data_IF_975247442973
#
_entry.id   IF_975247442973
#
_cell.length_a   1.000
_cell.length_b   1.000
_cell.length_c   1.000
_cell.angle_alpha   90.00
_cell.angle_beta   90.00
_cell.angle_gamma   90.00
#
_symmetry.space_group_name_H-M   'P 1'
#
loop_
_entity.id
_entity.type
_entity.pdbx_description
1 polymer ?
#
# COMPACT_ATOMS: atom_id res chain seq x y z
N UNK A 1 4.89 -0.27 6.44
CA UNK A 1 6.67 -0.26 5.76
C UNK A 1 7.17 1.33 6.28
N UNK A 2 8.38 1.50 6.19
CA UNK A 2 9.15 2.27 6.71
C UNK A 2 10.16 3.10 5.30
N UNK A 3 9.36 4.00 4.41
CA UNK A 3 10.52 4.27 3.21
C UNK A 3 11.61 4.80 4.05
N UNK A 4 11.79 5.80 4.68
CA UNK A 4 13.00 6.39 5.36
C UNK A 4 14.32 5.77 5.94
N UNK A 5 13.52 4.36 6.17
CA UNK A 5 14.74 3.46 7.16
C UNK A 5 15.11 2.42 6.11
N UNK A 6 14.22 2.22 4.73
CA UNK A 6 14.05 0.74 4.14
C UNK A 6 13.98 -0.47 4.69
N UNK A 7 13.04 -0.29 5.80
CA UNK A 7 12.53 -1.46 6.14
C UNK A 7 11.03 -1.60 6.37
N UNK A 8 10.73 -3.19 6.34
CA UNK A 8 9.22 -3.70 7.01
C UNK A 8 9.54 -3.92 8.25
N UNK A 9 8.18 -3.80 9.13
CA UNK A 9 7.45 -3.88 10.28
C UNK A 9 6.52 -5.13 10.29
N UNK A 10 6.49 -5.77 11.01
CA UNK A 10 5.29 -6.96 10.95
C UNK A 10 4.89 -7.29 12.55
N UNK A 11 4.11 -7.87 13.03
CA UNK A 11 3.45 -8.51 13.94
C UNK A 11 3.29 -9.61 14.07
N UNK A 12 3.58 -11.04 14.91
CA UNK A 12 3.26 -11.98 15.22
C UNK A 12 2.24 -12.20 16.36
N UNK A 13 1.22 -12.17 16.25
CA UNK A 13 0.23 -12.17 17.16
C UNK A 13 -0.15 -13.60 18.03
N UNK A 14 0.19 -14.84 17.45
CA UNK A 14 0.15 -16.22 18.23
C UNK A 14 2.17 -16.35 18.87
N UNK A 15 3.23 -15.70 18.47
CA UNK A 15 4.22 -15.87 19.14
C UNK A 15 4.76 -14.29 19.69
N UNK A 16 3.69 -13.21 19.98
CA UNK A 16 3.47 -11.96 21.01
C UNK A 16 4.69 -11.34 20.74
N UNK A 17 4.74 -10.86 19.50
CA UNK A 17 6.16 -10.25 18.89
C UNK A 17 5.76 -9.29 17.98
N UNK A 18 6.57 -8.51 18.05
CA UNK A 18 6.97 -7.26 16.71
C UNK A 18 8.29 -7.21 16.17
N UNK A 19 8.55 -7.48 15.09
CA UNK A 19 9.88 -7.26 14.05
C UNK A 19 10.24 -6.68 13.53
N UNK A 20 11.43 -7.11 12.71
CA UNK A 20 11.85 -5.90 11.40
C UNK A 20 12.59 -6.58 10.26
N UNK A 21 12.37 -6.32 9.20
CA UNK A 21 13.73 -6.95 8.77
C UNK A 21 13.59 -5.69 7.43
N UNK A 22 14.67 -6.09 6.28
CA UNK A 22 14.94 -5.24 5.31
C UNK A 22 13.86 -5.87 4.07
N UNK A 23 13.82 -5.08 3.37
CA UNK A 23 12.64 -5.02 2.01
C UNK A 23 12.55 -7.00 1.45
N UNK A 24 14.17 -7.32 1.52
CA UNK A 24 14.18 -9.12 1.18
C UNK A 24 14.61 -9.79 2.32
N UNK A 25 13.48 -9.66 3.22
CA UNK A 25 13.20 -10.14 4.50
C UNK A 25 14.47 -10.55 4.93
N UNK A 26 15.83 -10.55 4.81
CA UNK A 26 16.61 -10.18 5.42
C UNK A 26 17.69 -9.45 6.87
N UNK A 27 18.36 -9.58 7.78
CA UNK A 27 18.66 -9.53 8.80
C UNK A 27 17.34 -8.75 9.66
N UNK A 28 16.54 -10.00 10.12
CA UNK A 28 15.15 -10.10 10.72
C UNK A 28 15.94 -9.77 12.19
N UNK A 29 14.84 -9.00 12.82
CA UNK A 29 15.47 -8.17 14.08
C UNK A 29 14.01 -8.44 15.15
N UNK A 30 14.05 -8.90 16.34
CA UNK A 30 13.07 -8.68 17.17
C UNK A 30 13.41 -7.72 17.89
N UNK A 31 12.26 -6.70 17.86
CA UNK A 31 11.83 -4.94 18.51
C UNK A 31 11.78 -5.96 19.99
N UNK A 32 10.31 -5.91 19.73
CA UNK A 32 9.25 -6.08 21.64
C UNK A 32 8.87 -7.83 21.22
N UNK A 33 9.35 -8.21 22.47
CA UNK A 33 8.40 -9.64 22.84
C UNK A 33 8.17 -9.01 24.00
N UNK A 34 6.82 -9.13 24.21
CA UNK A 34 6.18 -8.72 25.42
C UNK A 34 5.08 -9.67 26.33
N UNK A 35 5.13 -10.25 26.80
CA UNK A 35 4.42 -11.29 27.64
C UNK A 35 2.95 -10.38 28.67
N UNK A 36 1.60 -10.36 28.54
CA UNK A 36 0.80 -10.97 27.21
C UNK A 36 0.74 -9.83 26.14
N UNK A 37 0.33 -9.69 24.61
CA UNK A 37 0.20 -8.57 23.98
C UNK A 37 -0.45 -9.65 22.51
N UNK A 38 -1.53 -8.98 22.34
CA UNK A 38 -2.18 -9.44 20.92
C UNK A 38 -2.43 -8.23 19.91
N UNK A 39 -0.81 -8.29 19.20
CA UNK A 39 -0.86 -7.14 18.32
C UNK A 39 -1.80 -7.46 16.91
N UNK A 40 -2.69 -6.41 16.86
CA UNK A 40 -3.46 -6.47 15.17
C UNK A 40 -2.88 -5.45 13.96
N UNK A 41 -3.01 -4.33 14.38
CA UNK A 41 -2.84 -3.47 13.19
C UNK A 41 -1.50 -2.68 13.49
N UNK A 42 -0.72 -2.52 12.38
CA UNK A 42 0.93 -1.82 12.67
C UNK A 42 1.00 -0.75 12.12
N UNK A 43 1.56 0.57 12.81
CA UNK A 43 2.23 1.84 11.60
C UNK A 43 3.29 2.40 12.18
N UNK A 44 4.46 3.20 11.20
CA UNK A 44 5.37 3.23 11.69
C UNK A 44 5.74 5.19 11.45
N UNK A 45 6.04 5.76 12.41
CA UNK A 45 6.24 7.59 11.99
C UNK A 45 7.62 8.06 13.15
N UNK A 46 7.99 8.19 12.23
CA UNK A 46 9.60 8.87 13.02
C UNK A 46 9.95 8.06 13.86
N UNK A 47 10.58 8.09 14.78
CA UNK A 47 11.38 6.78 15.17
C UNK A 47 10.30 5.74 16.25
N UNK A 48 8.93 5.90 16.04
CA UNK A 48 7.94 5.13 16.53
C UNK A 48 7.50 4.42 16.14
N UNK A 49 7.39 3.36 16.19
CA UNK A 49 6.29 1.74 15.89
C UNK A 49 5.16 2.04 16.99
N UNK A 50 3.82 1.63 16.04
CA UNK A 50 2.74 1.81 16.73
C UNK A 50 1.87 0.69 16.31
N UNK A 51 1.21 0.40 17.37
CA UNK A 51 0.21 -0.90 17.61
C UNK A 51 -0.83 -1.01 18.05
N UNK A 52 -2.20 -1.68 17.39
CA UNK A 52 -3.05 -2.01 18.49
C UNK A 52 -3.33 -3.49 18.78
N UNK A 53 -3.77 -3.22 20.25
CA UNK A 53 -3.80 -4.82 21.04
C UNK A 53 -4.80 -5.04 20.97
N UNK A 54 -5.43 -6.13 21.17
CA UNK A 54 -6.62 -6.75 21.54
C UNK A 54 -7.13 -7.30 23.10
N UNK A 55 -5.87 -7.55 23.97
CA UNK A 55 -5.58 -8.10 25.07
C UNK A 55 -5.83 -7.02 26.03
N UNK A 56 -4.90 -6.07 25.73
CA UNK A 56 -4.52 -4.76 26.74
C UNK A 56 -5.96 -3.98 25.89
N UNK A 57 -6.53 -3.76 25.59
CA UNK A 57 -7.25 -2.85 24.40
C UNK A 57 -6.93 -1.82 24.17
N UNK A 58 -6.12 -1.41 23.69
CA UNK A 58 -4.94 -0.28 23.97
C UNK A 58 -4.69 0.03 22.71
N UNK A 59 -3.91 1.51 22.41
CA UNK A 59 -2.98 1.86 21.32
C UNK A 59 -2.08 2.08 21.88
N UNK A 60 -0.71 1.30 21.41
CA UNK A 60 0.62 1.77 22.33
C UNK A 60 1.84 1.97 21.18
N UNK A 61 2.72 2.56 21.78
CA UNK A 61 4.13 2.65 20.96
C UNK A 61 5.23 2.60 21.68
N UNK A 62 6.49 2.41 20.64
CA UNK A 62 7.57 2.10 21.11
C UNK A 62 8.55 2.81 20.28
N UNK A 63 9.73 2.64 20.59
CA UNK A 63 11.05 3.17 19.88
C UNK A 63 11.28 2.14 18.97
N UNK A 64 11.19 1.98 17.66
CA UNK A 64 10.84 1.30 16.44
C UNK A 64 12.28 0.61 16.37
N UNK A 65 13.55 0.69 16.64
CA UNK A 65 14.74 0.19 16.48
C UNK A 65 15.16 -0.52 17.73
N UNK A 66 14.22 -0.60 19.11
CA UNK A 66 15.12 -0.92 20.46
C UNK A 66 14.24 -1.64 20.91
N UNK A 67 12.62 -1.27 20.89
CA UNK A 67 11.36 -1.37 21.26
C UNK A 67 11.69 -0.66 23.03
N UNK A 68 12.74 -0.04 23.16
CA UNK A 68 12.69 1.17 24.38
C UNK A 68 11.46 2.11 24.36
N UNK A 69 10.71 2.67 25.88
CA UNK A 69 10.31 4.18 25.76
C UNK A 69 8.68 3.43 25.45
N UNK A 70 8.14 2.50 25.79
CA UNK A 70 7.06 1.77 25.64
C UNK A 70 5.78 2.85 26.07
N UNK A 71 4.77 3.49 25.33
CA UNK A 71 3.66 4.23 26.12
C UNK A 71 2.39 3.67 25.57
N UNK A 72 1.52 3.61 26.60
CA UNK A 72 0.16 3.72 26.16
C UNK A 72 -0.65 5.28 25.83
N UNK A 73 -1.12 5.22 24.53
CA UNK A 73 -1.85 6.52 23.94
C UNK A 73 -3.37 6.50 23.59
N UNK A 74 -3.90 5.22 23.88
CA UNK A 74 -5.09 4.98 24.25
C UNK A 74 -5.45 3.72 25.16
N UNK A 75 -6.06 4.03 26.30
CA UNK A 75 -6.28 2.61 26.88
C UNK A 75 -7.84 2.48 27.27
N UNK A 76 -8.63 1.60 27.72
CA UNK A 76 -9.90 1.07 27.85
C UNK A 76 -11.12 1.23 26.45
N UNK A 77 -10.53 0.64 25.17
CA UNK A 77 -11.00 0.55 24.21
C UNK A 77 -12.25 -0.75 24.15
N UNK A 78 -13.35 0.09 24.16
CA UNK A 78 -14.26 -0.82 24.84
C UNK A 78 -14.42 -2.62 23.50
N UNK A 79 -13.88 -2.07 22.24
CA UNK A 79 -13.73 -3.15 21.61
C UNK A 79 -12.43 -3.43 21.02
N UNK A 80 -12.35 -4.45 20.51
CA UNK A 80 -10.87 -4.98 20.12
C UNK A 80 -10.50 -3.58 19.01
N UNK A 81 -9.56 -3.21 19.13
CA UNK A 81 -8.44 -2.01 17.73
C UNK A 81 -8.52 -2.73 16.93
N UNK A 82 -8.82 -2.66 15.88
CA UNK A 82 -8.20 -2.97 14.28
C UNK A 82 -7.41 -2.74 13.52
N UNK A 83 -7.60 -1.71 12.34
CA UNK A 83 -6.24 -1.27 11.54
C UNK A 83 -5.88 0.25 12.50
N UNK A 84 -4.31 0.75 12.06
CA UNK A 84 -4.01 1.44 12.71
C UNK A 84 -2.92 2.57 11.40
N UNK A 85 -3.32 3.56 11.28
CA UNK A 85 -2.30 4.13 10.24
C UNK A 85 -1.78 5.73 10.63
N UNK A 86 -0.94 6.15 10.41
CA UNK A 86 0.10 7.22 10.51
C UNK A 86 -0.12 8.38 9.53
N UNK A 87 -0.88 8.91 9.47
CA UNK A 87 -1.07 9.95 8.62
C UNK A 87 -0.61 11.22 8.83
N UNK A 88 0.32 11.86 8.08
CA UNK A 88 1.36 13.14 8.14
C UNK A 88 1.80 13.44 6.92
N UNK A 89 1.92 14.75 6.49
CA UNK A 89 2.24 15.36 5.32
C UNK A 89 3.30 14.84 4.86
N UNK A 90 3.99 13.99 5.15
CA UNK A 90 5.23 13.47 5.00
C UNK A 90 5.06 11.73 4.75
N UNK A 91 3.69 11.49 4.79
CA UNK A 91 4.02 9.62 5.20
C UNK A 91 3.17 9.78 3.67
N UNK A 92 2.57 10.26 2.64
CA UNK A 92 2.62 9.84 1.06
C UNK A 92 3.12 10.81 0.30
N UNK A 93 4.44 10.45 0.33
CA UNK A 93 5.55 11.34 -0.68
C UNK A 93 5.46 10.18 -1.71
N UNK A 94 4.17 10.53 -3.08
CA UNK A 94 4.31 9.51 -4.59
C UNK A 94 5.30 10.59 -5.31
N UNK A 95 6.05 11.48 -4.91
CA UNK A 95 6.93 12.30 -5.62
C UNK A 95 7.36 11.80 -6.65
N UNK A 96 8.19 10.09 -6.31
CA UNK A 96 9.11 9.78 -7.20
C UNK A 96 8.32 8.58 -8.13
N UNK A 97 6.99 8.52 -8.09
CA UNK A 97 6.12 7.86 -8.71
C UNK A 97 6.00 8.50 -10.60
N UNK A 98 6.52 7.91 -11.13
CA UNK A 98 6.71 7.59 -12.53
C UNK A 98 5.07 7.91 -13.47
N UNK A 99 4.08 7.12 -12.56
CA UNK A 99 2.97 6.92 -12.91
C UNK A 99 2.09 8.33 -12.72
N UNK A 100 2.94 9.34 -11.66
CA UNK A 100 2.20 10.37 -11.55
C UNK A 100 2.13 11.25 -12.38
N UNK A 101 2.65 11.25 -13.74
CA UNK A 101 2.78 12.41 -14.76
C UNK A 101 2.24 12.06 -16.00
N UNK A 102 0.99 12.01 -16.07
CA UNK A 102 -0.22 11.91 -17.10
C UNK A 102 0.07 9.95 -16.84
N UNK A 103 -0.32 9.80 -16.10
CA UNK A 103 -0.55 8.57 -15.76
C UNK A 103 0.81 7.27 -16.45
N UNK A 104 2.15 8.03 -16.46
CA UNK A 104 3.13 7.50 -17.31
C UNK A 104 2.74 6.84 -18.40
N UNK A 105 2.07 7.21 -19.66
CA UNK A 105 1.44 7.65 -20.98
C UNK A 105 0.34 5.87 -20.65
N UNK A 106 0.25 5.53 -19.61
CA UNK A 106 -0.83 4.62 -19.30
C UNK A 106 -2.19 4.98 -19.46
N UNK A 107 -3.56 3.89 -20.90
CA UNK A 107 -4.75 4.74 -20.78
C UNK A 107 -5.46 4.17 -19.13
N UNK A 108 -4.95 2.39 -19.21
CA UNK A 108 -5.88 2.42 -17.68
C UNK A 108 -5.20 2.40 -16.06
N UNK A 109 -4.37 1.47 -16.24
CA UNK A 109 -3.54 0.84 -15.07
C UNK A 109 -1.84 1.35 -15.27
N UNK A 110 -1.12 2.32 -14.66
CA UNK A 110 0.05 2.53 -14.57
C UNK A 110 0.33 1.76 -13.66
N UNK A 111 1.21 0.90 -13.15
CA UNK A 111 1.99 0.04 -12.86
C UNK A 111 3.61 0.35 -12.91
N UNK A 112 4.46 0.48 -11.24
CA UNK A 112 5.44 0.32 -10.81
C UNK A 112 6.30 -1.40 -11.16
N UNK A 113 6.98 -1.21 -12.01
CA UNK A 113 7.85 -3.04 -12.24
C UNK A 113 9.02 -2.84 -10.58
N UNK A 114 9.56 -3.81 -10.61
CA UNK A 114 10.28 -4.01 -9.04
C UNK A 114 11.93 -2.78 -9.23
N UNK A 115 11.93 -2.87 -11.01
CA UNK A 115 12.88 -1.80 -10.99
C UNK A 115 12.71 -0.43 -11.22
N UNK A 116 11.20 -0.03 -10.71
CA UNK A 116 10.68 1.52 -10.82
C UNK A 116 10.22 1.96 -12.41
N UNK A 117 10.40 1.06 -13.18
CA UNK A 117 10.00 1.16 -14.55
C UNK A 117 8.48 1.26 -14.90
N UNK A 118 7.75 2.15 -15.44
CA UNK A 118 6.37 2.12 -16.12
C UNK A 118 5.79 0.33 -16.65
N UNK A 119 5.13 0.02 -16.24
CA UNK A 119 4.23 -1.25 -16.60
C UNK A 119 2.74 -0.57 -17.13
N UNK A 120 1.96 -0.29 -18.32
CA UNK A 120 1.03 -0.51 -18.34
C UNK A 120 -0.30 -2.11 -18.28
N UNK A 121 -1.28 -1.40 -17.36
CA UNK A 121 -1.83 -3.10 -17.61
C UNK A 121 -3.38 -2.02 -17.67
N UNK A 122 -4.43 -3.29 -18.69
CA UNK A 122 -5.70 -2.93 -18.50
C UNK A 122 -6.91 -3.87 -17.26
N UNK A 123 -8.10 -2.61 -17.41
CA UNK A 123 -8.74 -3.54 -16.11
C UNK A 123 -9.69 -4.76 -16.84
N UNK A 124 -9.99 -5.21 -16.27
CA UNK A 124 -11.11 -6.37 -16.83
C UNK A 124 -10.40 -7.14 -17.35
N UNK A 125 -11.07 -7.35 -18.34
CA UNK A 125 -10.82 -8.55 -20.03
C UNK A 125 -10.35 -7.75 -20.91
N UNK A 126 -10.07 -6.37 -20.94
CA UNK A 126 -8.98 -5.73 -21.86
C UNK A 126 -7.92 -6.41 -22.30
N UNK A 127 -7.50 -6.40 -23.36
CA UNK A 127 -6.29 -6.66 -23.67
C UNK A 127 -5.23 -4.99 -23.90
N UNK A 128 -3.88 -5.09 -23.96
CA UNK A 128 -3.29 -3.94 -23.77
C UNK A 128 -2.56 -4.04 -25.33
N UNK A 129 -2.77 -2.86 -26.38
CA UNK A 129 -2.03 -2.55 -27.50
C UNK A 129 -1.18 -2.07 -27.56
N UNK A 130 -0.05 -1.48 -28.57
CA UNK A 130 1.66 -1.62 -28.94
C UNK A 130 1.38 0.22 -27.94
N UNK A 131 0.00 1.01 -28.19
CA UNK A 131 0.26 2.35 -27.88
C UNK A 131 0.06 2.56 -26.42
N UNK A 132 -0.02 1.66 -26.03
CA UNK A 132 -0.16 1.69 -24.18
C UNK A 132 -1.91 1.91 -24.32
N UNK A 133 -2.76 1.73 -25.63
CA UNK A 133 -4.34 1.67 -24.89
C UNK A 133 -4.65 0.33 -24.68
N UNK A 134 -6.16 0.62 -23.88
CA UNK A 134 -6.63 -0.69 -23.58
C UNK A 134 -8.24 -1.03 -24.74
N UNK A 135 -7.97 -2.22 -25.13
CA UNK A 135 -9.26 -2.51 -26.29
C UNK A 135 -9.99 -3.81 -25.76
N UNK A 136 -11.45 -3.85 -25.72
CA UNK A 136 -12.26 -5.34 -25.55
C UNK A 136 -11.50 -6.36 -26.49
N UNK A 137 -11.35 -7.59 -26.18
CA UNK A 137 -10.77 -8.38 -27.23
C UNK A 137 -11.55 -9.02 -27.97
N UNK A 138 -12.96 -9.07 -27.46
CA UNK A 138 -14.26 -8.83 -28.87
C UNK A 138 -14.52 -7.75 -29.01
N UNK A 139 -13.95 -6.29 -29.14
CA UNK A 139 -14.45 -5.08 -30.11
C UNK A 139 -14.77 -4.90 -31.43
N UNK A 140 -16.16 -4.59 -31.14
CA UNK A 140 -16.53 -4.52 -33.01
C UNK A 140 -16.14 -2.94 -33.69
N UNK A 141 -15.81 -1.48 -32.26
CA UNK A 141 -15.65 -0.83 -32.85
C UNK A 141 -14.61 -0.42 -34.01
N UNK A 142 -14.86 0.53 -34.61
CA UNK A 142 -13.76 0.81 -35.60
C UNK A 142 -12.39 1.81 -35.25
N UNK A 143 -11.40 1.36 -35.22
CA UNK A 143 -10.69 2.14 -34.58
C UNK A 143 -9.86 3.45 -35.33
N UNK A 144 -10.24 3.65 -36.63
CA UNK A 144 -10.03 4.70 -37.31
C UNK A 144 -10.93 5.62 -36.86
N UNK A 145 -12.12 5.79 -36.43
CA UNK A 145 -13.36 6.79 -36.31
C UNK A 145 -14.05 6.40 -34.82
N UNK A 146 -13.99 5.23 -34.42
CA UNK A 146 -14.62 5.30 -33.31
C UNK A 146 -13.99 4.62 -31.56
N UNK A 147 -14.30 5.50 -30.56
CA UNK A 147 -14.08 4.51 -28.98
C UNK A 147 -15.01 3.92 -28.49
N UNK A 148 -14.99 3.15 -27.91
CA UNK A 148 -15.11 2.37 -27.28
C UNK A 148 -15.83 2.90 -25.47
N UNK A 149 -16.43 2.97 -25.18
CA UNK A 149 -16.73 3.03 -23.97
C UNK A 149 -17.14 1.95 -22.73
N UNK A 150 -17.17 2.51 -21.53
CA UNK A 150 -16.49 1.43 -21.08
C UNK A 150 -18.17 0.09 -20.25
N UNK A 151 -19.38 0.56 -21.41
CA UNK A 151 -20.32 -0.39 -21.34
C UNK A 151 -20.15 -1.11 -22.99
N UNK A 152 -19.75 -0.69 -23.96
CA UNK A 152 -19.20 -1.42 -25.01
C UNK A 152 -20.03 -0.42 -26.22
N UNK A 153 -20.08 0.56 -25.88
CA UNK A 153 -20.71 1.29 -27.12
C UNK A 153 -19.32 2.04 -27.56
N UNK A 154 -20.25 1.76 -29.01
CA UNK A 154 -19.08 2.83 -30.11
C UNK A 154 -18.99 4.08 -30.32
N UNK A 155 -18.66 5.13 -30.30
CA UNK A 155 -18.98 6.47 -30.05
C UNK A 155 -18.14 7.11 -31.54
N UNK A 156 -18.08 7.64 -32.87
CA UNK A 156 -17.69 8.41 -33.34
C UNK A 156 -17.07 9.72 -32.98
N UNK A 157 -15.59 9.78 -33.65
CA UNK A 157 -15.00 10.85 -33.28
C UNK A 157 -15.43 12.06 -33.53
N UNK A 158 -15.96 12.10 -34.92
CA UNK A 158 -17.42 13.10 -35.29
C UNK A 158 -18.31 14.11 -34.62
N UNK A 159 -18.16 12.98 -33.73
CA UNK A 159 -19.65 13.47 -31.93
C UNK A 159 -19.18 13.83 -30.98
N UNK A 160 -17.63 13.66 -30.59
CA UNK A 160 -17.14 14.65 -29.51
C UNK A 160 -16.48 15.97 -29.58
#
# INVERSE_FOLDING_TARGET
>A
IDHKAEKIYFSDATLDKIERCEYDGSKRYVILKAEPVHPFGLAVYGDNIFWTDWVRRAVQRANKYVGSGMKHLRIDIPQQPMGIIAVANDTNSCELSLCRVNNGGCQDLCLLSANGEVTCSCRGGRTLQEDFTCRASNSTCNVHNEFECGNGDCIDFSET
#
